data_IF_975300071112
#
_entry.id   IF_975300071112
#
_cell.length_a   1.000
_cell.length_b   1.000
_cell.length_c   1.000
_cell.angle_alpha   90.00
_cell.angle_beta   90.00
_cell.angle_gamma   90.00
#
_symmetry.space_group_name_H-M   'P 1'
#
loop_
_entity.id
_entity.type
_entity.pdbx_description
1 polymer ?
#
# COMPACT_ATOMS: atom_id res chain seq x y z
N UNK A 1 -11.04 -28.75 0.02
CA UNK A 1 -10.96 -28.59 1.12
C UNK A 1 -11.62 -27.26 0.99
N UNK A 2 -12.40 -27.45 2.44
CA UNK A 2 -13.14 -26.67 3.08
C UNK A 2 -12.55 -25.32 3.57
N UNK A 3 -12.85 -24.32 3.19
CA UNK A 3 -12.39 -22.70 3.59
C UNK A 3 -13.22 -22.69 4.75
N UNK A 4 -12.52 -22.16 5.92
CA UNK A 4 -13.13 -21.73 7.06
C UNK A 4 -13.50 -20.05 6.87
N UNK A 5 -14.59 -19.97 7.47
CA UNK A 5 -15.17 -18.50 6.46
C UNK A 5 -15.10 -17.56 8.09
N UNK A 6 -14.18 -17.09 8.21
CA UNK A 6 -13.92 -16.09 9.39
C UNK A 6 -14.94 -14.96 9.67
N UNK A 7 -16.00 -14.44 9.94
CA UNK A 7 -17.17 -13.66 10.24
C UNK A 7 -16.63 -12.71 10.81
N UNK A 8 -16.13 -11.28 10.32
CA UNK A 8 -15.76 -10.89 11.06
C UNK A 8 -16.60 -9.38 11.32
N UNK A 9 -16.57 -8.95 12.35
CA UNK A 9 -17.89 -8.06 12.80
C UNK A 9 -18.19 -7.10 11.76
N UNK A 10 -19.50 -6.46 11.86
CA UNK A 10 -20.39 -5.66 11.30
C UNK A 10 -19.30 -4.34 11.26
N UNK A 11 -18.89 -3.84 12.48
CA UNK A 11 -18.25 -2.76 12.38
C UNK A 11 -17.05 -2.59 11.72
N UNK A 12 -16.21 -3.67 11.12
CA UNK A 12 -14.81 -3.56 10.71
C UNK A 12 -15.09 -3.53 9.21
N UNK A 13 -16.31 -3.70 8.75
CA UNK A 13 -16.86 -3.93 7.34
C UNK A 13 -17.22 -2.76 6.09
N UNK A 14 -16.99 -1.52 7.52
CA UNK A 14 -18.15 -0.43 6.93
C UNK A 14 -17.24 0.62 5.37
N UNK A 15 -16.05 -0.07 5.58
CA UNK A 15 -15.22 1.22 4.87
C UNK A 15 -14.57 0.09 3.56
N UNK A 16 -15.18 -0.91 3.71
CA UNK A 16 -14.66 -2.05 2.72
C UNK A 16 -13.17 -2.75 3.39
N UNK A 17 -12.64 -3.69 2.44
CA UNK A 17 -11.54 -4.13 2.81
C UNK A 17 -10.55 -4.33 1.53
N UNK A 18 -9.09 -4.25 1.58
CA UNK A 18 -7.92 -3.95 0.40
C UNK A 18 -7.62 -5.81 0.18
N UNK A 19 -7.84 -5.99 -0.80
CA UNK A 19 -7.77 -7.57 -1.50
C UNK A 19 -6.24 -7.45 -1.73
N UNK A 20 -5.08 -8.01 -1.15
CA UNK A 20 -3.49 -8.31 -1.94
C UNK A 20 -3.39 -9.72 -2.47
N UNK A 21 -2.43 -9.59 -3.25
CA UNK A 21 -1.94 -11.23 -3.90
C UNK A 21 -1.47 -11.55 -3.07
N UNK A 22 -1.65 -12.70 -3.15
CA UNK A 22 -0.81 -13.85 -1.94
C UNK A 22 0.37 -13.88 -2.26
N UNK A 23 0.93 -13.53 -3.59
CA UNK A 23 2.35 -13.49 -3.94
C UNK A 23 3.01 -12.36 -3.48
N UNK A 24 2.78 -11.49 -3.11
CA UNK A 24 3.06 -10.34 -2.64
C UNK A 24 3.04 -10.43 -0.85
N UNK A 25 2.31 -10.87 -0.23
CA UNK A 25 1.61 -11.18 0.71
C UNK A 25 3.15 -11.78 1.52
N UNK A 26 3.25 -13.07 0.70
CA UNK A 26 4.34 -13.99 1.17
C UNK A 26 5.78 -13.64 0.61
N UNK A 27 5.73 -12.35 -0.17
CA UNK A 27 7.33 -12.55 -0.90
C UNK A 27 8.46 -11.95 0.28
N UNK A 28 9.51 -12.56 0.23
CA UNK A 28 10.56 -12.60 0.64
C UNK A 28 10.96 -11.65 0.17
N UNK A 29 11.00 -11.01 -0.96
CA UNK A 29 11.74 -9.65 -1.22
C UNK A 29 11.59 -8.81 -1.40
N UNK A 30 10.37 -8.86 0.08
CA UNK A 30 10.10 -6.96 0.51
C UNK A 30 9.82 -7.40 1.80
N UNK A 31 10.36 -6.30 2.76
CA UNK A 31 10.04 -6.25 4.22
C UNK A 31 8.74 -5.97 4.85
N UNK A 32 8.37 -6.66 5.97
CA UNK A 32 7.05 -6.40 6.25
C UNK A 32 6.37 -4.85 6.36
N UNK A 33 6.99 -3.76 6.36
CA UNK A 33 6.78 -2.91 6.61
C UNK A 33 6.28 -2.23 4.85
N UNK A 34 7.50 -2.66 3.81
CA UNK A 34 6.80 -2.24 2.48
C UNK A 34 5.67 -3.57 2.17
N UNK A 35 5.55 -4.09 2.27
CA UNK A 35 3.92 -4.92 2.01
C UNK A 35 2.92 -4.04 3.05
N UNK A 36 3.28 -3.26 4.31
CA UNK A 36 2.09 -2.53 4.77
C UNK A 36 1.98 -1.36 3.82
N UNK A 37 2.69 -0.88 3.37
CA UNK A 37 2.92 0.65 2.50
C UNK A 37 2.19 -0.03 1.54
N UNK A 38 2.62 -1.60 0.83
CA UNK A 38 1.86 -1.69 -0.20
C UNK A 38 0.20 -1.84 -0.91
N UNK A 39 0.06 -1.96 0.36
CA UNK A 39 -1.29 -2.64 0.98
C UNK A 39 -2.26 -1.02 1.26
N UNK A 40 -1.60 -0.03 1.47
CA UNK A 40 -1.90 1.29 1.53
C UNK A 40 -2.82 2.12 0.33
N UNK A 41 -1.38 1.87 -0.33
CA UNK A 41 -1.04 2.24 -1.87
C UNK A 41 -2.17 2.07 -2.71
N UNK A 42 -3.16 0.30 -2.29
CA UNK A 42 -4.08 -0.40 -3.31
C UNK A 42 -5.20 0.41 -3.13
N UNK A 43 -5.18 0.81 -1.56
CA UNK A 43 -6.75 1.20 -1.52
C UNK A 43 -6.56 2.73 -1.41
N UNK A 44 -5.56 3.91 -1.88
CA UNK A 44 -5.35 4.79 -1.90
C UNK A 44 -6.01 5.51 -3.55
N UNK A 45 -4.87 4.40 -4.49
CA UNK A 45 -5.12 4.24 -6.18
C UNK A 45 -6.78 4.49 -6.11
N UNK A 46 -7.78 3.66 -5.36
CA UNK A 46 -8.81 3.02 -5.37
C UNK A 46 -9.75 4.42 -5.03
N UNK A 47 -9.29 5.30 -4.12
CA UNK A 47 -9.87 6.77 -3.61
C UNK A 47 -9.33 7.80 -4.48
N UNK A 48 -8.66 7.43 -5.27
CA UNK A 48 -7.99 8.79 -6.03
C UNK A 48 -8.13 10.04 -5.80
N UNK A 49 -7.48 9.94 -4.28
CA UNK A 49 -7.42 11.00 -3.63
C UNK A 49 -6.06 11.87 -3.57
N UNK A 50 -5.79 13.05 -3.94
CA UNK A 50 -4.18 13.95 -4.07
C UNK A 50 -4.38 13.94 -2.62
N UNK A 51 -2.84 13.09 -2.32
CA UNK A 51 -2.50 14.34 -1.00
C UNK A 51 -0.96 13.46 -0.79
N UNK A 52 -0.08 14.26 -0.29
CA UNK A 52 1.02 13.87 0.44
C UNK A 52 1.50 12.76 0.39
N UNK A 53 1.39 12.14 -0.76
CA UNK A 53 1.53 10.44 -0.23
C UNK A 53 2.42 9.78 1.13
N UNK A 54 3.58 10.40 1.18
CA UNK A 54 4.97 9.88 2.13
C UNK A 54 4.03 10.51 3.54
N UNK A 55 3.59 11.58 3.87
CA UNK A 55 3.01 12.10 4.61
C UNK A 55 1.82 11.33 5.23
N UNK A 56 1.03 11.04 4.17
CA UNK A 56 0.08 10.06 4.73
C UNK A 56 -0.20 8.76 4.76
N UNK A 57 0.78 8.12 4.67
CA UNK A 57 1.22 6.65 5.16
C UNK A 57 2.08 6.85 6.21
N UNK A 58 3.25 7.92 6.36
CA UNK A 58 3.44 7.99 7.64
C UNK A 58 2.43 8.08 8.36
N UNK A 59 1.72 9.09 8.59
CA UNK A 59 0.67 9.40 9.70
C UNK A 59 -0.24 7.56 9.61
N UNK A 60 -0.62 6.99 8.96
CA UNK A 60 -1.61 6.09 8.73
C UNK A 60 -0.94 4.71 8.96
N UNK A 61 0.62 4.56 8.96
CA UNK A 61 1.23 3.91 9.50
C UNK A 61 2.00 3.54 11.15
N UNK A 62 1.90 5.42 11.74
CA UNK A 62 2.67 5.79 12.53
C UNK A 62 3.94 5.27 12.30
N UNK A 63 4.72 5.71 11.14
CA UNK A 63 5.80 6.04 10.96
C UNK A 63 6.36 7.24 10.43
N UNK A 64 8.03 6.89 10.29
CA UNK A 64 8.20 8.45 9.89
C UNK A 64 8.58 8.77 8.30
N UNK A 65 8.96 9.63 8.02
CA UNK A 65 8.40 9.81 6.39
C UNK A 65 9.65 8.97 5.48
N UNK A 66 11.11 9.12 6.42
CA UNK A 66 12.24 8.86 6.03
C UNK A 66 11.92 7.06 6.00
N UNK A 67 11.40 6.27 6.39
CA UNK A 67 11.28 5.06 6.69
C UNK A 67 10.35 4.69 5.85
N UNK A 68 8.87 5.21 5.13
CA UNK A 68 7.60 5.54 4.18
C UNK A 68 8.62 5.51 2.80
N UNK A 69 9.96 6.49 3.07
CA UNK A 69 10.47 6.30 1.80
C UNK A 69 11.88 5.41 1.11
N UNK A 70 11.97 4.57 2.24
CA UNK A 70 12.74 3.31 2.08
C UNK A 70 11.93 2.02 1.82
N UNK A 71 10.65 2.34 2.04
CA UNK A 71 9.96 0.93 1.98
C UNK A 71 9.00 1.18 0.49
N UNK A 72 8.90 2.36 -0.10
CA UNK A 72 9.03 2.83 -1.12
C UNK A 72 9.51 2.97 -2.53
N UNK A 73 11.04 3.01 -2.06
CA UNK A 73 11.86 2.69 -2.83
C UNK A 73 12.29 1.17 -3.06
N UNK A 74 12.11 0.53 -1.83
CA UNK A 74 12.12 -1.27 -1.99
C UNK A 74 11.26 -1.75 -2.91
N UNK A 75 9.88 -1.09 -2.78
CA UNK A 75 8.67 -1.51 -3.87
C UNK A 75 8.90 -1.00 -4.88
N UNK A 76 9.24 0.06 -5.28
CA UNK A 76 9.99 0.36 -6.78
C UNK A 76 11.05 -1.00 -7.11
N UNK A 77 11.69 -1.19 -6.56
CA UNK A 77 13.09 -1.88 -6.74
C UNK A 77 12.61 -3.26 -7.60
N UNK A 78 11.37 -3.93 -6.76
CA UNK A 78 11.22 -5.16 -7.12
C UNK A 78 9.70 -4.66 -8.05
N UNK A 79 9.73 -3.84 -8.85
CA UNK A 79 8.73 -3.33 -10.13
C UNK A 79 7.13 -3.43 -9.38
N UNK A 80 6.80 -3.39 -8.22
CA UNK A 80 5.62 -3.35 -8.07
C UNK A 80 4.59 -2.24 -7.72
N UNK A 81 5.35 -1.27 -7.72
CA UNK A 81 5.24 0.40 -7.88
C UNK A 81 5.86 1.25 -9.06
N UNK A 82 5.83 2.22 -9.62
CA UNK A 82 6.54 3.13 -9.94
C UNK A 82 5.61 4.69 -9.58
N UNK A 83 6.73 5.56 -8.98
CA UNK A 83 6.85 6.55 -8.27
C UNK A 83 7.08 7.78 -9.06
N UNK A 84 5.75 8.58 -9.54
CA UNK A 84 6.52 10.15 -10.54
C UNK A 84 5.64 11.09 -9.34
N UNK A 85 6.03 12.07 -9.85
CA UNK A 85 6.01 13.83 -9.76
C UNK A 85 5.34 14.26 -10.26
N UNK A 86 4.35 15.40 -10.28
CA UNK A 86 3.56 16.05 -11.14
C UNK A 86 4.29 17.34 -10.68
N UNK A 87 4.01 18.38 -11.63
CA UNK A 87 4.58 19.79 -12.05
C UNK A 87 4.20 20.70 -10.51
N UNK A 88 3.43 20.28 -9.92
CA UNK A 88 2.82 20.86 -8.53
C UNK A 88 3.90 20.24 -7.32
N UNK A 89 4.63 19.35 -7.64
CA UNK A 89 5.59 18.16 -6.90
C UNK A 89 4.55 17.19 -5.94
N UNK A 90 3.41 17.10 -6.31
CA UNK A 90 2.34 15.67 -6.09
C UNK A 90 2.81 14.40 -6.35
N UNK A 91 3.29 13.64 -5.35
CA UNK A 91 3.57 12.27 -6.15
C UNK A 91 2.55 11.46 -6.50
N UNK A 92 3.00 10.95 -7.80
CA UNK A 92 1.94 9.81 -8.13
C UNK A 92 2.70 8.43 -8.19
N UNK A 93 1.85 7.86 -7.44
CA UNK A 93 2.04 6.35 -7.87
C UNK A 93 1.03 5.51 -8.80
N UNK A 94 1.79 4.64 -9.42
CA UNK A 94 1.17 3.87 -10.07
C UNK A 94 1.42 2.52 -9.45
N UNK A 95 0.30 1.52 -9.69
CA UNK A 95 0.63 0.13 -9.07
C UNK A 95 0.66 -1.15 -10.05
N UNK A 96 2.30 -1.36 -10.15
CA UNK A 96 2.08 -2.41 -11.70
C UNK A 96 1.71 -4.10 -10.38
N UNK A 97 0.85 -4.29 -11.25
CA UNK A 97 0.37 -5.90 -10.86
C UNK A 97 -0.32 -6.48 -12.33
N UNK A 98 0.92 -7.58 -12.31
CA UNK A 98 0.56 -8.20 -13.81
C UNK A 98 0.29 -9.26 -13.55
#
# INVERSE_FOLDING_TARGET
MQGEIVLLTKSAIFDGFTTVPNSILRSPDISPGAKNVFFLCLRYERTKVNFNLRQQLAMDLGEGTDQISQYLCELADVDLITLSSNREREELISINIQ
#
